data_IF_066372895641
#
_entry.id   IF_066372895641
#
_cell.length_a   1.000
_cell.length_b   1.000
_cell.length_c   1.000
_cell.angle_alpha   90.00
_cell.angle_beta   90.00
_cell.angle_gamma   90.00
#
_symmetry.space_group_name_H-M   'P 1'
#
loop_
_entity.id
_entity.type
_entity.pdbx_description
1 polymer ?
#
# COMPACT_ATOMS: atom_id res chain seq x y z
N UNK A 1 -26.20 3.94 14.95
CA UNK A 1 -26.28 3.57 13.12
C UNK A 1 -25.81 5.53 12.57
N UNK A 2 -24.57 6.09 11.80
CA UNK A 2 -24.38 7.59 11.51
C UNK A 2 -25.87 7.93 10.49
N UNK A 3 -26.37 8.66 10.67
CA UNK A 3 -27.27 8.87 9.72
C UNK A 3 -26.61 9.87 8.21
N UNK A 4 -26.45 8.94 7.65
CA UNK A 4 -25.59 9.37 6.39
C UNK A 4 -26.52 9.73 5.30
N UNK A 5 -28.11 9.78 5.33
CA UNK A 5 -28.92 10.41 4.65
C UNK A 5 -29.42 11.79 4.50
N UNK A 6 -28.21 12.31 5.64
CA UNK A 6 -28.30 13.82 5.90
C UNK A 6 -27.28 14.44 5.19
N UNK A 7 -26.55 13.38 4.22
CA UNK A 7 -25.56 13.84 2.97
C UNK A 7 -26.56 14.15 1.57
N UNK A 8 -26.26 14.86 1.16
CA UNK A 8 -26.90 14.83 -0.26
C UNK A 8 -25.39 14.57 -1.38
N UNK A 9 -25.50 13.84 -2.21
CA UNK A 9 -24.93 13.85 -3.46
C UNK A 9 -24.37 14.78 -4.08
N UNK A 10 -22.97 14.78 -4.31
CA UNK A 10 -22.08 15.80 -4.68
C UNK A 10 -22.82 16.66 -6.53
N UNK A 11 -22.99 17.42 -6.66
CA UNK A 11 -23.70 17.51 -8.06
C UNK A 11 -22.54 17.38 -9.51
N UNK A 12 -22.86 16.54 -9.96
CA UNK A 12 -21.86 16.45 -11.24
C UNK A 12 -21.61 18.00 -11.85
N UNK A 13 -20.53 18.47 -11.74
CA UNK A 13 -20.08 19.29 -12.71
C UNK A 13 -20.42 19.27 -14.51
N UNK A 14 -21.18 20.14 -14.96
CA UNK A 14 -22.08 19.57 -16.22
C UNK A 14 -20.42 20.31 -17.23
N UNK A 15 -20.01 19.73 -18.03
CA UNK A 15 -18.80 20.39 -18.92
C UNK A 15 -19.36 19.47 -20.20
N UNK A 16 -19.81 20.48 -21.54
CA UNK A 16 -20.00 20.34 -22.58
C UNK A 16 -19.48 19.36 -23.58
N UNK A 17 -18.20 19.18 -23.11
CA UNK A 17 -16.78 18.52 -24.01
C UNK A 17 -16.51 17.51 -23.12
N UNK A 18 -17.09 16.87 -22.40
CA UNK A 18 -17.26 15.66 -21.17
C UNK A 18 -16.95 14.10 -22.08
N UNK A 19 -15.88 14.07 -21.95
CA UNK A 19 -15.98 12.88 -22.94
C UNK A 19 -15.90 11.49 -22.11
N UNK A 20 -15.56 11.99 -20.53
CA UNK A 20 -15.31 11.05 -19.85
C UNK A 20 -15.92 10.96 -18.08
N UNK A 21 -16.09 10.83 -17.04
CA UNK A 21 -17.01 9.67 -16.93
C UNK A 21 -18.36 10.59 -16.61
N UNK A 22 -19.35 10.10 -16.78
CA UNK A 22 -20.80 10.39 -16.43
C UNK A 22 -20.99 9.30 -15.70
N UNK A 23 -20.33 8.77 -15.28
CA UNK A 23 -20.45 8.04 -13.80
C UNK A 23 -20.23 8.70 -12.47
N UNK A 24 -20.77 8.48 -11.42
CA UNK A 24 -20.62 8.59 -10.10
C UNK A 24 -20.90 7.86 -9.05
N UNK A 25 -19.94 8.10 -8.35
CA UNK A 25 -19.60 7.09 -7.31
C UNK A 25 -20.69 6.69 -6.34
N UNK A 26 -21.38 5.25 -6.49
CA UNK A 26 -22.48 4.79 -5.97
C UNK A 26 -22.17 3.98 -4.42
N UNK A 27 -21.45 3.34 -4.46
CA UNK A 27 -20.80 2.71 -3.59
C UNK A 27 -19.75 3.26 -2.66
N UNK A 28 -19.46 3.22 -1.25
CA UNK A 28 -18.09 3.59 -0.66
C UNK A 28 -17.16 2.53 -1.22
N UNK A 29 -15.87 3.17 -1.52
CA UNK A 29 -14.72 2.57 -1.41
C UNK A 29 -14.53 1.54 -0.73
N UNK A 30 -13.42 1.22 -0.91
CA UNK A 30 -12.90 0.33 0.06
C UNK A 30 -11.70 0.46 1.12
N UNK A 31 -11.80 0.80 1.87
CA UNK A 31 -10.91 2.10 3.56
C UNK A 31 -10.27 1.04 3.78
N UNK A 32 -8.61 1.37 3.54
CA UNK A 32 -7.44 0.60 4.32
C UNK A 32 -6.99 1.68 5.23
N UNK A 33 -6.82 0.98 6.42
CA UNK A 33 -6.42 1.54 7.91
C UNK A 33 -5.04 1.19 7.70
N UNK A 34 -4.57 2.52 7.96
CA UNK A 34 -2.97 2.89 8.05
C UNK A 34 -2.52 3.02 9.51
N UNK A 35 -3.68 2.82 10.31
CA UNK A 35 -3.18 3.25 12.19
C UNK A 35 -2.05 2.64 12.47
N UNK A 36 -1.84 0.97 12.11
CA UNK A 36 -1.02 -0.02 12.89
C UNK A 36 0.82 0.54 12.14
N UNK A 37 0.80 1.55 10.94
CA UNK A 37 1.77 1.73 10.37
C UNK A 37 2.28 3.29 10.41
N UNK A 38 1.60 4.20 9.44
CA UNK A 38 1.63 5.13 9.67
C UNK A 38 1.54 5.87 10.93
N UNK A 39 0.32 5.30 11.61
CA UNK A 39 -0.28 5.83 13.09
C UNK A 39 0.69 5.72 13.97
N UNK A 40 1.01 4.24 13.75
CA UNK A 40 1.92 4.01 15.11
C UNK A 40 3.40 4.40 14.80
N UNK A 41 3.95 4.48 13.78
CA UNK A 41 5.00 5.56 13.66
C UNK A 41 5.26 6.92 13.86
N UNK A 42 4.14 7.83 13.77
CA UNK A 42 3.58 8.87 14.35
C UNK A 42 4.01 9.33 16.37
N UNK A 43 3.83 7.87 16.80
CA UNK A 43 4.06 8.20 18.02
C UNK A 43 4.89 8.29 18.72
N UNK A 44 4.89 9.27 19.99
CA UNK A 44 6.38 9.23 20.75
C UNK A 44 6.75 8.06 20.77
N UNK A 45 6.10 7.03 21.65
CA UNK A 45 6.56 5.91 21.90
C UNK A 45 5.72 4.94 21.02
N UNK A 46 5.81 4.07 20.25
CA UNK A 46 5.87 3.65 19.10
C UNK A 46 4.86 2.20 20.17
N UNK A 47 3.61 1.41 19.63
CA UNK A 47 2.63 0.30 20.22
C UNK A 47 4.00 -0.68 20.21
N UNK A 48 3.30 -1.74 21.44
CA UNK A 48 4.38 -2.90 21.16
C UNK A 48 3.38 -3.83 20.61
N UNK A 49 3.72 -5.42 20.40
CA UNK A 49 3.37 -6.29 19.84
C UNK A 49 1.80 -6.58 20.32
N UNK A 50 1.48 -6.24 22.13
CA UNK A 50 0.21 -6.56 22.39
C UNK A 50 -0.93 -5.49 22.07
N UNK A 51 -0.24 -4.49 22.39
CA UNK A 51 -1.08 -3.16 21.77
C UNK A 51 -1.41 -3.14 20.17
N UNK A 52 -0.15 -3.69 19.30
CA UNK A 52 -0.78 -3.95 18.02
C UNK A 52 -1.93 -4.61 17.76
N UNK A 53 -2.12 -5.77 18.47
CA UNK A 53 -2.61 -7.07 18.44
C UNK A 53 -4.43 -6.06 18.78
N UNK A 54 -3.93 -5.35 19.91
CA UNK A 54 -5.43 -4.93 20.42
C UNK A 54 -5.96 -3.82 19.58
N UNK A 55 -5.17 -3.36 18.70
CA UNK A 55 -5.31 -2.38 17.83
C UNK A 55 -6.25 -3.07 16.57
N UNK A 56 -5.56 -4.18 16.35
CA UNK A 56 -5.83 -4.87 15.05
C UNK A 56 -7.02 -5.19 15.03
N UNK A 57 -7.63 -5.76 16.37
CA UNK A 57 -8.82 -6.18 16.72
C UNK A 57 -9.79 -5.85 16.51
N UNK A 58 -9.40 -4.14 17.29
CA UNK A 58 -10.56 -2.80 17.03
C UNK A 58 -10.56 -2.34 15.42
N UNK A 59 -9.89 -2.42 15.11
CA UNK A 59 -10.24 -2.23 13.27
C UNK A 59 -10.88 -2.81 12.32
N UNK A 60 -10.88 -4.33 12.98
CA UNK A 60 -11.55 -5.39 12.28
C UNK A 60 -13.20 -5.07 13.06
N UNK A 61 -13.23 -4.89 14.23
CA UNK A 61 -14.28 -4.81 14.43
C UNK A 61 -15.34 -3.63 14.27
N UNK A 62 -14.46 -2.46 13.57
CA UNK A 62 -15.19 -1.16 13.22
C UNK A 62 -15.48 -1.74 11.41
N UNK A 63 -15.08 -2.61 11.27
CA UNK A 63 -15.18 -3.41 10.43
C UNK A 63 -14.13 -2.68 8.90
N UNK A 64 -13.46 -2.49 8.93
CA UNK A 64 -12.21 -2.12 7.69
C UNK A 64 -12.14 -3.68 7.05
N UNK A 65 -11.56 -3.46 5.96
CA UNK A 65 -11.20 -5.08 5.27
C UNK A 65 -9.90 -5.22 4.32
N UNK A 66 -9.12 -3.73 4.53
CA UNK A 66 -7.91 -3.43 4.45
C UNK A 66 -7.24 -2.95 5.49
N UNK A 67 -6.01 -3.48 5.79
CA UNK A 67 -5.56 -2.82 7.19
C UNK A 67 -3.95 -2.83 6.52
N UNK A 68 -3.37 -2.05 6.88
CA UNK A 68 -1.88 -2.14 6.79
C UNK A 68 -1.02 -2.12 8.13
N UNK A 69 -0.55 -3.01 8.15
CA UNK A 69 -0.48 -3.63 9.29
C UNK A 69 1.19 -3.14 9.87
N UNK A 70 1.79 -3.03 9.13
CA UNK A 70 3.44 -2.67 9.27
C UNK A 70 4.66 -2.58 8.11
N UNK A 71 5.21 -2.56 8.55
CA UNK A 71 6.84 -2.84 8.02
C UNK A 71 7.77 -3.71 7.81
N UNK A 72 7.32 -5.44 7.67
CA UNK A 72 8.09 -6.34 8.40
C UNK A 72 9.32 -6.50 8.10
N UNK A 73 9.84 -5.32 7.10
CA UNK A 73 11.18 -6.01 6.57
C UNK A 73 12.24 -4.36 7.51
N UNK A 74 11.41 -3.91 7.80
CA UNK A 74 12.23 -2.80 8.69
C UNK A 74 12.66 -3.20 10.27
N UNK A 75 12.15 -3.61 11.00
CA UNK A 75 12.24 -4.24 12.25
C UNK A 75 11.88 -5.36 12.69
N UNK A 76 12.69 -6.27 13.77
CA UNK A 76 11.92 -7.58 14.33
C UNK A 76 10.36 -7.55 14.68
N UNK A 77 10.39 -6.48 15.77
CA UNK A 77 8.92 -6.16 15.85
C UNK A 77 7.82 -6.35 14.83
N UNK A 78 8.03 -5.61 13.83
CA UNK A 78 7.63 -6.01 12.69
C UNK A 78 7.12 -6.84 12.03
N UNK A 79 8.30 -7.46 11.88
CA UNK A 79 8.21 -8.97 11.46
C UNK A 79 7.13 -10.40 12.62
N UNK A 80 7.59 -10.03 13.52
CA UNK A 80 6.99 -10.59 14.47
C UNK A 80 5.33 -10.79 14.59
N UNK A 81 5.48 -9.56 14.73
CA UNK A 81 3.83 -8.97 14.12
C UNK A 81 2.87 -9.68 13.69
N UNK A 82 3.99 -9.31 12.41
CA UNK A 82 2.72 -10.06 10.92
C UNK A 82 2.82 -11.39 11.18
N UNK A 83 3.81 -12.23 11.54
CA UNK A 83 3.77 -13.67 12.22
C UNK A 83 3.15 -13.75 13.04
N UNK A 84 2.88 -13.33 13.80
CA UNK A 84 1.87 -13.47 15.34
C UNK A 84 0.36 -13.67 14.59
N UNK A 85 0.32 -12.33 13.91
CA UNK A 85 -1.24 -12.86 13.20
C UNK A 85 -1.62 -13.64 12.32
N UNK A 86 -0.47 -14.30 11.31
CA UNK A 86 -0.95 -14.96 10.88
C UNK A 86 -0.84 -16.79 11.40
N UNK A 87 0.47 -16.86 12.56
CA UNK A 87 0.60 -18.37 13.27
C UNK A 87 -0.71 -18.55 14.42
N UNK A 88 -1.08 -17.43 14.79
CA UNK A 88 -2.49 -17.83 15.69
C UNK A 88 -3.65 -17.19 15.04
N UNK A 89 -3.60 -17.47 13.69
CA UNK A 89 -4.78 -17.06 12.43
C UNK A 89 -6.48 -16.04 13.36
N UNK A 90 -5.11 -14.43 13.49
CA UNK A 90 -6.29 -14.01 13.75
C UNK A 90 -6.28 -12.35 13.09
N UNK A 91 -5.99 -13.10 11.11
CA UNK A 91 -6.80 -11.99 10.44
C UNK A 91 -8.08 -12.96 9.69
N UNK A 92 -9.14 -12.49 10.07
CA UNK A 92 -10.62 -12.68 9.53
C UNK A 92 -10.56 -13.24 8.23
N UNK A 93 -11.12 -13.87 7.31
CA UNK A 93 -10.75 -14.34 5.96
C UNK A 93 -11.12 -13.49 4.97
N UNK A 94 -12.28 -12.49 5.75
CA UNK A 94 -12.62 -10.94 4.46
C UNK A 94 -11.77 -9.62 5.08
N UNK A 95 -10.43 -10.05 5.33
CA UNK A 95 -9.82 -8.72 6.08
C UNK A 95 -8.70 -9.23 5.11
N UNK A 96 -8.13 -8.48 4.49
CA UNK A 96 -6.83 -8.61 3.56
C UNK A 96 -5.36 -7.52 4.35
N UNK A 97 -4.52 -8.29 4.77
CA UNK A 97 -3.24 -7.05 5.37
C UNK A 97 -2.52 -6.73 4.41
N UNK A 98 -2.18 -5.58 4.54
CA UNK A 98 -0.94 -5.21 3.30
C UNK A 98 0.13 -4.57 4.41
N UNK A 99 1.10 -4.53 3.65
CA UNK A 99 2.32 -4.28 4.32
C UNK A 99 3.57 -3.58 3.32
N UNK A 100 3.97 -2.96 4.24
CA UNK A 100 4.76 -1.51 2.90
C UNK A 100 6.32 -2.29 3.29
N UNK A 101 6.81 -1.52 2.09
CA UNK A 101 8.69 -2.13 2.09
C UNK A 101 8.88 -1.45 0.92
N UNK A 102 10.10 -0.48 0.75
CA UNK A 102 10.99 -0.28 0.10
C UNK A 102 10.96 -1.06 -1.37
N UNK A 103 11.08 -0.36 -2.45
CA UNK A 103 11.95 -0.82 -3.62
C UNK A 103 13.46 -1.24 -3.54
N UNK A 104 13.83 -2.32 -2.78
CA UNK A 104 15.04 -2.65 -2.23
C UNK A 104 15.06 -4.40 -2.20
N UNK A 105 15.66 -5.07 -3.14
CA UNK A 105 15.48 -6.83 -3.17
C UNK A 105 15.38 -7.07 -1.87
N UNK A 106 16.48 -7.23 -0.44
CA UNK A 106 16.47 -7.69 0.27
C UNK A 106 15.22 -7.27 1.14
N UNK A 107 14.68 -6.47 1.08
CA UNK A 107 13.47 -5.97 2.08
C UNK A 107 12.57 -6.27 1.32
N UNK A 108 11.79 -6.24 -0.12
CA UNK A 108 11.33 -6.85 -0.68
C UNK A 108 10.85 -8.72 -0.21
N UNK A 109 12.24 -9.57 0.07
CA UNK A 109 12.49 -10.99 -0.72
C UNK A 109 11.93 -11.24 1.43
N UNK A 110 12.57 -10.48 2.92
CA UNK A 110 12.42 -10.63 3.50
C UNK A 110 10.54 -9.66 4.02
N UNK A 111 9.55 -9.37 3.29
CA UNK A 111 8.63 -8.91 3.37
C UNK A 111 7.73 -10.53 3.06
N UNK A 112 7.77 -10.90 1.74
CA UNK A 112 7.42 -11.70 1.60
C UNK A 112 8.18 -13.72 2.07
N UNK A 113 8.86 -13.35 3.27
CA UNK A 113 9.09 -14.09 4.25
C UNK A 113 8.38 -14.35 5.20
N UNK A 114 8.02 -12.85 5.43
CA UNK A 114 6.90 -12.92 6.56
C UNK A 114 5.22 -12.97 6.52
N UNK A 115 5.13 -13.19 5.05
CA UNK A 115 3.80 -13.35 4.29
C UNK A 115 3.47 -14.50 4.26
N UNK A 116 4.48 -15.85 4.59
CA UNK A 116 4.05 -17.02 4.29
C UNK A 116 3.01 -17.40 5.24
N UNK A 117 1.85 -18.27 4.59
CA UNK A 117 1.21 -18.63 4.99
C UNK A 117 0.09 -18.17 5.12
N UNK A 118 -0.30 -16.82 4.68
CA UNK A 118 -0.98 -16.21 3.72
C UNK A 118 -2.06 -16.36 3.01
N UNK A 119 -3.19 -16.70 2.70
CA UNK A 119 -4.08 -16.38 1.23
C UNK A 119 -4.18 -15.59 0.60
N UNK A 120 -3.93 -14.25 1.15
CA UNK A 120 -4.37 -12.51 0.22
C UNK A 120 -3.49 -11.68 1.19
N UNK A 121 -2.75 -11.16 0.66
CA UNK A 121 -2.14 -10.18 0.89
C UNK A 121 -2.07 -9.11 -0.29
N UNK A 122 -1.75 -7.65 0.60
CA UNK A 122 -1.41 -6.38 -0.42
C UNK A 122 0.30 -6.14 0.18
N UNK A 123 1.06 -5.96 -1.23
CA UNK A 123 2.08 -5.80 -0.88
C UNK A 123 2.61 -4.08 -1.63
N UNK A 124 2.58 -3.22 -0.61
CA UNK A 124 2.60 -2.31 -0.76
C UNK A 124 4.27 -1.27 -1.28
N UNK A 125 4.88 -1.25 -1.95
CA UNK A 125 5.92 -1.24 -2.43
C UNK A 125 6.59 0.54 -2.95
N UNK A 126 7.57 1.40 -2.58
CA UNK A 126 7.76 2.65 -2.52
C UNK A 126 9.29 2.92 -2.96
N UNK A 127 9.41 4.15 -3.70
CA UNK A 127 11.32 4.53 -3.81
C UNK A 127 10.43 6.13 -3.78
N UNK A 128 11.59 6.95 -3.00
CA UNK A 128 11.27 8.85 -3.50
C UNK A 128 11.43 8.59 -4.70
N UNK A 129 10.79 9.71 -5.19
CA UNK A 129 10.97 10.19 -6.73
C UNK A 129 11.50 11.88 -6.44
N UNK A 130 10.97 12.73 -5.42
CA UNK A 130 11.38 14.35 -5.42
C UNK A 130 12.62 14.67 -5.73
N UNK A 131 13.00 15.56 -6.25
CA UNK A 131 13.71 16.58 -6.68
C UNK A 131 15.29 16.68 -5.49
N UNK A 132 14.68 16.36 -4.78
CA UNK A 132 15.88 16.56 -3.39
C UNK A 132 16.03 15.28 -2.86
N UNK A 133 15.00 14.30 -2.86
CA UNK A 133 15.44 12.55 -2.56
C UNK A 133 17.03 12.49 -3.42
N UNK A 134 16.26 12.65 -5.10
CA UNK A 134 17.16 12.23 -6.18
C UNK A 134 18.68 12.86 -5.88
N UNK A 135 18.50 14.13 -6.08
CA UNK A 135 20.10 14.86 -5.96
C UNK A 135 20.67 14.68 -5.03
N UNK A 136 20.28 14.32 -3.55
CA UNK A 136 20.96 14.53 -2.60
C UNK A 136 20.94 13.24 -1.88
N UNK A 137 20.39 12.48 -1.41
CA UNK A 137 19.93 11.22 -1.16
C UNK A 137 20.67 9.91 -2.25
N UNK A 138 20.04 9.95 -3.09
CA UNK A 138 19.92 8.89 -4.23
C UNK A 138 21.00 8.95 -5.19
N UNK A 139 21.81 10.20 -5.22
CA UNK A 139 22.58 10.86 -6.15
C UNK A 139 22.37 10.01 -7.38
N UNK A 140 20.91 10.16 -7.73
CA UNK A 140 20.44 9.53 -9.09
C UNK A 140 19.58 10.05 -9.62
N UNK A 141 19.63 10.28 -11.40
CA UNK A 141 18.54 10.53 -12.34
C UNK A 141 17.49 10.31 -12.05
N UNK A 142 16.99 10.84 -13.14
CA UNK A 142 15.00 10.10 -13.14
C UNK A 142 14.94 9.00 -13.69
N UNK A 143 15.63 8.41 -14.71
CA UNK A 143 15.65 6.95 -15.30
C UNK A 143 16.11 5.88 -14.50
N UNK A 144 17.59 6.38 -13.93
CA UNK A 144 17.99 5.28 -12.81
C UNK A 144 16.45 5.10 -11.67
N UNK A 145 16.36 6.14 -10.81
CA UNK A 145 14.82 6.53 -10.01
C UNK A 145 13.82 5.65 -10.24
N UNK A 146 13.89 5.84 -12.21
CA UNK A 146 12.35 4.85 -12.42
C UNK A 146 12.54 3.27 -12.37
N UNK A 147 14.47 3.07 -12.70
CA UNK A 147 14.33 1.61 -12.87
C UNK A 147 14.36 1.21 -11.53
N UNK A 148 14.58 1.60 -10.39
CA UNK A 148 14.40 1.09 -9.21
C UNK A 148 12.84 0.71 -9.18
N UNK A 149 11.96 1.69 -8.82
CA UNK A 149 10.51 1.26 -8.72
C UNK A 149 10.08 0.03 -10.21
N UNK A 150 10.72 0.15 -11.20
CA UNK A 150 10.27 -1.09 -12.38
C UNK A 150 11.15 -2.46 -11.49
N UNK A 151 12.60 -2.56 -11.03
CA UNK A 151 13.26 -3.14 -11.18
C UNK A 151 12.04 -3.98 -9.84
N UNK A 152 11.68 -3.74 -9.07
CA UNK A 152 11.13 -3.92 -7.75
C UNK A 152 9.31 -4.40 -8.22
N UNK A 153 9.21 -3.53 -9.05
CA UNK A 153 7.54 -4.27 -9.58
C UNK A 153 7.92 -5.63 -10.23
N UNK A 154 9.23 -5.68 -10.55
CA UNK A 154 9.56 -6.80 -11.56
C UNK A 154 9.78 -8.30 -10.65
N UNK A 155 10.22 -7.96 -9.37
CA UNK A 155 10.21 -8.64 -8.39
C UNK A 155 9.61 -9.28 -7.63
N UNK A 156 8.25 -8.23 -7.16
CA UNK A 156 7.28 -8.31 -6.63
C UNK A 156 7.05 -9.91 -7.44
N UNK A 157 6.51 -9.09 -8.90
CA UNK A 157 5.47 -10.03 -9.83
C UNK A 157 6.89 -11.59 -9.85
N UNK A 158 8.02 -11.47 -9.83
CA UNK A 158 8.56 -13.26 -9.37
C UNK A 158 7.99 -13.34 -8.52
N UNK A 159 8.11 -13.11 -7.35
CA UNK A 159 8.04 -13.78 -5.91
C UNK A 159 6.44 -14.09 -6.22
N UNK A 160 5.77 -13.61 -6.56
CA UNK A 160 4.00 -14.09 -6.70
C UNK A 160 3.76 -15.16 -7.41
N UNK A 161 4.43 -15.15 -8.19
CA UNK A 161 4.43 -16.56 -9.38
C UNK A 161 5.04 -17.78 -7.85
N UNK A 162 6.08 -17.49 -6.82
CA UNK A 162 5.83 -18.71 -5.93
C UNK A 162 4.79 -18.45 -4.53
N UNK A 163 4.68 -17.62 -4.67
CA UNK A 163 3.54 -17.19 -3.44
C UNK A 163 2.74 -18.16 -3.58
N UNK A 164 1.58 -18.91 -2.18
CA UNK A 164 0.42 -20.21 -2.39
C UNK A 164 -0.96 -19.48 -2.28
N UNK A 165 -0.68 -17.69 -2.05
CA UNK A 165 -2.02 -16.96 -1.83
C UNK A 165 -1.71 -16.13 -2.76
N UNK A 166 -2.63 -15.20 -3.26
CA UNK A 166 -2.84 -14.05 -4.00
C UNK A 166 -2.41 -12.90 -3.38
N UNK A 167 -1.47 -11.87 -4.19
CA UNK A 167 -1.06 -10.93 -3.79
C UNK A 167 -1.35 -9.96 -4.48
N UNK A 168 -1.64 -8.78 -4.10
CA UNK A 168 -1.62 -7.30 -4.95
C UNK A 168 -0.67 -6.59 -4.47
N UNK A 169 -0.17 -6.23 -5.78
CA UNK A 169 1.28 -4.74 -5.58
C UNK A 169 0.61 -3.91 -6.28
N UNK A 170 0.79 -3.07 -4.40
CA UNK A 170 0.64 -1.46 -4.48
C UNK A 170 2.04 -0.86 -5.07
N UNK A 171 1.97 0.73 -5.79
CA UNK A 171 3.18 1.20 -6.03
C UNK A 171 3.12 2.86 -5.58
N UNK A 172 3.73 3.36 -4.27
CA UNK A 172 3.67 4.53 -4.41
C UNK A 172 4.63 5.56 -4.68
N UNK A 173 4.71 6.24 -5.79
CA UNK A 173 6.32 7.45 -5.71
C UNK A 173 6.56 8.45 -3.85
N UNK A 174 7.19 7.87 -3.15
CA UNK A 174 7.02 8.76 -2.32
C UNK A 174 7.64 10.43 -2.51
N UNK A 175 7.34 11.16 -1.23
CA UNK A 175 7.71 12.71 -1.75
C UNK A 175 7.09 13.15 -2.65
N UNK A 176 5.47 12.65 -3.40
CA UNK A 176 5.08 13.43 -4.99
C UNK A 176 5.25 14.98 -4.67
N UNK A 177 5.02 15.44 -3.87
CA UNK A 177 4.76 17.23 -4.02
C UNK A 177 5.79 17.13 -3.88
N UNK A 178 7.17 17.19 -4.03
CA UNK A 178 8.16 17.50 -4.44
C UNK A 178 8.79 16.63 -6.22
N UNK A 179 8.03 16.47 -6.58
CA UNK A 179 8.06 15.43 -8.07
C UNK A 179 7.91 16.51 -9.23
N UNK A 180 8.77 16.72 -10.19
CA UNK A 180 7.44 17.38 -10.88
C UNK A 180 6.83 17.06 -11.93
N UNK A 181 5.69 17.36 -12.21
CA UNK A 181 4.61 16.95 -12.53
C UNK A 181 4.29 15.78 -14.02
N UNK A 182 5.40 16.38 -15.17
CA UNK A 182 5.61 15.39 -16.09
C UNK A 182 6.11 13.67 -15.59
N UNK A 183 7.56 13.80 -14.82
CA UNK A 183 7.56 13.17 -14.31
C UNK A 183 6.98 12.14 -13.19
N UNK A 184 6.02 12.75 -12.65
CA UNK A 184 4.66 12.11 -11.80
C UNK A 184 3.99 11.17 -12.79
N UNK A 185 3.43 11.91 -13.98
CA UNK A 185 2.68 11.38 -15.28
C UNK A 185 3.14 10.59 -15.73
N UNK A 186 4.67 10.13 -16.24
CA UNK A 186 5.46 9.19 -16.82
C UNK A 186 5.73 7.85 -15.80
N UNK A 187 5.64 8.36 -14.30
CA UNK A 187 5.63 7.09 -13.27
C UNK A 187 4.08 6.37 -13.62
N UNK A 188 3.18 6.96 -13.49
CA UNK A 188 2.09 6.71 -13.23
C UNK A 188 1.22 5.68 -14.34
N UNK A 189 1.46 6.06 -15.42
CA UNK A 189 1.51 5.81 -17.41
C UNK A 189 2.38 4.91 -17.54
N UNK A 190 3.58 4.20 -16.58
CA UNK A 190 4.23 3.48 -16.97
C UNK A 190 3.51 2.28 -17.14
N UNK A 191 3.66 1.00 -17.93
CA UNK A 191 2.85 -0.06 -18.21
C UNK A 191 2.52 -0.40 -16.89
N UNK A 192 1.82 -0.72 -16.38
CA UNK A 192 1.24 -1.73 -15.22
C UNK A 192 0.69 -2.91 -15.74
N UNK A 193 0.73 -4.04 -15.20
CA UNK A 193 -0.20 -5.20 -14.89
C UNK A 193 -2.10 -5.40 -15.16
N UNK A 194 -2.44 -3.80 -15.13
CA UNK A 194 -3.78 -3.40 -15.49
C UNK A 194 -3.88 -3.22 -16.76
N UNK A 195 -3.07 -2.58 -17.60
CA UNK A 195 -2.60 -1.95 -18.74
C UNK A 195 -3.00 -3.00 -19.72
N UNK A 196 -3.01 -4.40 -19.31
CA UNK A 196 -3.02 -5.68 -20.44
C UNK A 196 -4.35 -5.98 -20.55
N UNK A 197 -5.32 -5.52 -19.90
CA UNK A 197 -6.76 -5.43 -20.19
C UNK A 197 -7.64 -4.79 -21.42
N UNK A 198 -7.05 -4.27 -22.15
CA UNK A 198 -7.38 -3.96 -23.31
C UNK A 198 -7.78 -4.58 -24.30
#
# INVERSE_FOLDING_TARGET
MMNYQKYKRFETVSLKDRTWPDKTIEKAPIWCSVDLRDGNQALVTPMNIQEKVKMFKLLVELGFKEIEVGFPSASQIEYDFLRLLIEENLIPDDVTVQVLTQCREHLIKRTFEALDGLDRAIVHIYNSTSILQRDVVFNKDKDEIKKIATDGCVLVKKLCNNFKGQVILEYSPESFTGTEMDYACLLYTSPSPRDKRQ
#
